data_IF_440360528962
#
_entry.id   IF_440360528962
#
_cell.length_a   1.000
_cell.length_b   1.000
_cell.length_c   1.000
_cell.angle_alpha   90.00
_cell.angle_beta   90.00
_cell.angle_gamma   90.00
#
_symmetry.space_group_name_H-M   'P 1'
#
loop_
_entity.id
_entity.type
_entity.pdbx_description
1 polymer ?
#
# COMPACT_ATOMS: atom_id res chain seq x y z
N UNK A 1 14.52 -4.34 1.40
CA UNK A 1 13.43 -3.93 1.52
C UNK A 1 13.25 -4.72 2.95
N UNK A 2 12.93 -3.99 4.20
CA UNK A 2 13.26 -4.49 5.38
C UNK A 2 11.51 -5.50 5.52
N UNK A 3 11.40 -6.78 5.84
CA UNK A 3 9.87 -7.16 5.68
C UNK A 3 9.09 -5.88 6.88
N UNK A 4 8.00 -5.76 6.59
CA UNK A 4 6.73 -5.35 7.00
C UNK A 4 6.64 -6.16 8.47
N UNK A 5 6.59 -6.18 9.68
CA UNK A 5 6.61 -7.04 10.92
C UNK A 5 4.91 -7.05 10.93
N UNK A 6 4.44 -7.50 9.97
CA UNK A 6 2.55 -8.13 10.24
C UNK A 6 2.73 -9.15 10.82
N UNK A 7 1.64 -9.87 11.50
CA UNK A 7 1.85 -11.09 12.04
C UNK A 7 1.67 -12.14 10.44
N UNK A 8 2.25 -13.19 10.60
CA UNK A 8 2.12 -14.27 9.83
C UNK A 8 1.01 -14.90 9.84
N UNK A 9 0.09 -15.07 8.50
CA UNK A 9 -1.05 -16.11 8.53
C UNK A 9 -0.52 -17.10 8.88
N UNK A 10 -2.01 -18.33 9.99
CA UNK A 10 -1.20 -19.50 10.33
C UNK A 10 -2.01 -20.48 9.27
N UNK A 11 -1.73 -21.93 9.71
CA UNK A 11 -1.54 -22.40 8.58
C UNK A 11 -3.23 -23.22 8.30
N UNK A 12 -4.28 -22.58 9.71
CA UNK A 12 -5.64 -22.99 9.34
C UNK A 12 -6.24 -21.07 9.02
N UNK A 13 -5.36 -20.64 8.83
CA UNK A 13 -5.49 -19.01 8.28
C UNK A 13 -5.71 -19.30 6.84
N UNK A 14 -4.76 -19.82 6.28
CA UNK A 14 -4.33 -20.65 4.96
C UNK A 14 -5.02 -21.46 4.24
N UNK A 15 -5.92 -22.16 4.94
CA UNK A 15 -6.51 -23.42 4.70
C UNK A 15 -7.90 -22.96 3.48
N UNK A 16 -8.15 -21.65 3.25
CA UNK A 16 -8.88 -21.32 2.66
C UNK A 16 -8.90 -19.74 2.15
N UNK A 17 -9.24 -19.41 1.07
CA UNK A 17 -9.66 -18.00 0.69
C UNK A 17 -10.26 -17.20 2.01
N UNK A 18 -11.76 -17.45 2.43
CA UNK A 18 -12.30 -17.22 3.30
C UNK A 18 -11.40 -17.27 4.66
N UNK A 19 -11.02 -17.91 5.30
CA UNK A 19 -10.37 -18.25 6.51
C UNK A 19 -9.35 -16.75 5.77
N UNK A 20 -8.44 -16.76 4.72
CA UNK A 20 -7.82 -15.75 4.47
C UNK A 20 -7.46 -14.49 4.84
N UNK A 21 -9.22 -14.18 4.27
CA UNK A 21 -10.11 -12.60 4.23
C UNK A 21 -10.26 -12.26 5.82
N UNK A 22 -10.78 -13.60 6.31
CA UNK A 22 -10.65 -13.55 8.11
C UNK A 22 -9.77 -12.64 8.93
N UNK A 23 -8.79 -12.85 8.48
CA UNK A 23 -7.30 -12.84 9.10
C UNK A 23 -6.99 -11.60 8.39
N UNK A 24 -7.03 -11.10 7.15
CA UNK A 24 -6.86 -9.90 6.98
C UNK A 24 -7.52 -9.00 7.22
N UNK A 25 -8.85 -9.21 7.19
CA UNK A 25 -9.63 -8.10 8.23
C UNK A 25 -9.25 -8.00 9.59
N UNK A 26 -9.22 -8.76 10.35
CA UNK A 26 -8.60 -8.94 11.35
C UNK A 26 -6.70 -8.75 12.02
N UNK A 27 -6.33 -8.55 10.99
CA UNK A 27 -4.82 -8.13 11.12
C UNK A 27 -4.56 -6.90 10.45
N UNK A 28 -5.06 -6.94 9.59
CA UNK A 28 -4.89 -5.34 8.82
C UNK A 28 -5.97 -4.14 8.31
N UNK A 29 -7.23 -4.59 8.82
CA UNK A 29 -7.96 -3.88 8.97
C UNK A 29 -8.65 -3.61 7.65
N UNK A 30 -8.59 -4.16 6.96
CA UNK A 30 -9.55 -4.36 5.31
C UNK A 30 -10.21 -5.76 4.82
N UNK A 31 -11.34 -5.61 4.23
CA UNK A 31 -11.69 -6.37 3.36
C UNK A 31 -10.86 -6.76 1.96
N UNK A 32 -9.92 -7.78 1.59
CA UNK A 32 -9.61 -7.80 0.22
C UNK A 32 -10.71 -8.40 -0.86
N UNK A 33 -10.52 -7.85 -2.01
CA UNK A 33 -10.80 -8.99 -3.07
C UNK A 33 -10.38 -10.41 -3.07
N UNK A 34 -11.33 -11.74 -3.36
CA UNK A 34 -11.56 -12.92 -3.41
C UNK A 34 -10.15 -12.70 -3.76
N UNK A 35 -9.91 -12.37 -5.80
CA UNK A 35 -9.10 -12.70 -6.39
C UNK A 35 -7.28 -12.49 -5.96
N UNK A 36 -7.47 -11.53 -4.78
CA UNK A 36 -6.31 -11.19 -3.83
C UNK A 36 -5.88 -12.33 -2.98
N UNK A 37 -7.15 -13.26 -2.60
CA UNK A 37 -6.98 -14.03 -1.47
C UNK A 37 -6.32 -15.13 -2.25
N UNK A 38 -7.28 -15.40 -3.32
CA UNK A 38 -6.34 -16.56 -4.19
C UNK A 38 -5.63 -16.61 -4.24
N UNK A 39 -4.87 -15.14 -4.62
CA UNK A 39 -3.09 -15.27 -5.69
C UNK A 39 -2.34 -14.96 -4.11
N UNK A 40 -2.16 -14.97 -2.83
CA UNK A 40 -1.85 -15.12 -1.90
C UNK A 40 -1.57 -16.57 -1.32
N UNK A 41 -2.55 -17.09 -1.72
CA UNK A 41 -2.59 -18.68 -1.05
C UNK A 41 -1.84 -19.66 -2.45
N UNK A 42 -2.03 -19.15 -3.50
CA UNK A 42 -1.30 -20.14 -4.81
C UNK A 42 -0.08 -19.69 -5.25
N UNK A 43 -0.05 -18.07 -5.09
CA UNK A 43 1.54 -17.77 -5.63
C UNK A 43 2.54 -17.41 -4.47
N UNK A 44 3.67 -18.20 -4.11
CA UNK A 44 4.81 -17.66 -3.58
C UNK A 44 6.20 -17.87 -4.43
N UNK A 45 6.39 -16.58 -4.89
CA UNK A 45 6.90 -16.26 -5.85
C UNK A 45 8.39 -16.52 -5.10
N UNK A 46 9.64 -16.96 -4.90
CA UNK A 46 10.51 -16.82 -4.50
C UNK A 46 11.55 -15.64 -4.14
N UNK A 47 12.18 -15.12 -3.89
CA UNK A 47 12.68 -13.83 -2.67
C UNK A 47 13.51 -13.13 -3.70
N UNK A 48 13.94 -14.08 -4.84
CA UNK A 48 15.05 -13.95 -5.70
C UNK A 48 14.56 -13.07 -6.65
N UNK A 49 13.08 -13.80 -6.82
CA UNK A 49 12.67 -13.39 -8.43
C UNK A 49 11.86 -12.33 -8.18
N UNK A 50 11.47 -11.36 -6.66
CA UNK A 50 11.26 -10.36 -6.45
C UNK A 50 12.25 -9.48 -6.41
N UNK A 51 13.24 -9.54 -5.99
CA UNK A 51 14.41 -8.90 -6.05
C UNK A 51 14.65 -8.91 -7.54
N UNK A 52 14.76 -9.62 -8.82
CA UNK A 52 15.14 -9.03 -9.68
C UNK A 52 13.90 -8.45 -10.35
N UNK A 53 12.37 -8.46 -10.15
CA UNK A 53 11.59 -7.40 -10.67
C UNK A 53 12.16 -6.05 -10.56
N UNK A 54 12.06 -5.74 -9.01
CA UNK A 54 12.53 -4.50 -8.82
C UNK A 54 13.70 -3.85 -9.62
N UNK A 55 14.91 -4.61 -9.48
CA UNK A 55 16.05 -4.52 -9.99
C UNK A 55 16.00 -4.26 -11.66
N UNK A 56 15.27 -5.05 -11.93
CA UNK A 56 14.66 -4.74 -13.89
C UNK A 56 13.67 -3.30 -13.99
N UNK A 57 13.60 -3.28 -13.00
CA UNK A 57 12.03 -2.02 -13.00
C UNK A 57 12.99 -0.67 -14.03
N UNK A 58 12.03 -0.56 -15.17
CA UNK A 58 12.74 0.53 -16.23
C UNK A 58 12.17 2.06 -15.17
N UNK A 59 13.50 2.98 -15.35
CA UNK A 59 13.23 4.05 -14.87
C UNK A 59 12.57 5.16 -15.65
N UNK A 60 11.34 5.72 -15.48
CA UNK A 60 10.44 6.80 -16.78
C UNK A 60 11.28 8.34 -16.32
N UNK A 61 11.70 9.19 -16.74
CA UNK A 61 12.07 10.04 -16.28
C UNK A 61 11.77 11.36 -17.21
N UNK A 62 11.05 11.33 -18.15
CA UNK A 62 10.53 12.05 -18.69
C UNK A 62 9.10 11.45 -18.70
N UNK A 63 7.95 12.75 -18.41
CA UNK A 63 6.24 11.94 -18.66
C UNK A 63 5.67 13.59 -19.10
N UNK A 64 5.10 13.24 -19.46
CA UNK A 64 4.62 14.67 -21.12
C UNK A 64 3.35 14.49 -21.29
N UNK A 65 2.60 13.57 -20.05
CA UNK A 65 0.87 13.21 -20.06
C UNK A 65 0.55 13.91 -18.75
N UNK A 66 -0.69 14.45 -18.78
CA UNK A 66 -1.25 14.89 -17.57
C UNK A 66 -1.34 13.74 -16.65
N UNK A 67 -0.67 13.80 -15.38
CA UNK A 67 -0.98 12.17 -14.49
C UNK A 67 -2.09 13.11 -13.15
N UNK A 68 -2.69 11.76 -12.77
CA UNK A 68 -3.28 12.11 -11.27
C UNK A 68 -2.24 10.96 -10.20
N UNK A 69 -1.98 11.26 -9.76
CA UNK A 69 -1.43 10.39 -8.21
C UNK A 69 -2.50 10.80 -6.84
N UNK A 70 -2.90 9.39 -6.59
CA UNK A 70 -3.76 9.63 -5.27
C UNK A 70 -3.03 8.27 -4.53
N UNK A 71 -2.38 8.51 -3.36
CA UNK A 71 -1.79 8.30 -2.19
C UNK A 71 -2.19 8.73 -1.49
N UNK A 72 -2.03 7.39 -0.35
CA UNK A 72 -2.31 7.38 1.01
C UNK A 72 -1.18 8.00 1.77
N UNK A 73 -0.81 9.25 2.56
CA UNK A 73 -0.20 9.71 3.34
C UNK A 73 -0.63 10.66 4.40
N UNK A 74 -0.28 10.71 5.29
CA UNK A 74 0.36 9.24 6.25
C UNK A 74 -0.40 8.20 6.61
N UNK A 75 0.30 7.10 6.38
CA UNK A 75 -0.69 5.94 6.07
C UNK A 75 -0.97 5.77 7.67
N UNK A 76 -2.96 4.65 7.45
CA UNK A 76 -3.08 4.47 8.80
C UNK A 76 -2.41 3.24 8.77
N UNK A 77 -1.49 2.74 9.71
CA UNK A 77 -0.87 1.48 10.27
C UNK A 77 -1.49 1.10 11.55
N UNK A 78 -2.91 1.36 12.43
CA UNK A 78 -3.40 1.23 13.91
C UNK A 78 -3.39 -0.20 13.90
N UNK A 79 -4.37 -0.33 12.73
CA UNK A 79 -4.59 -1.94 12.93
C UNK A 79 -3.41 -3.04 12.79
N UNK A 80 -2.19 -2.59 12.26
CA UNK A 80 -1.16 -3.76 12.37
C UNK A 80 -0.12 -3.47 13.69
N UNK A 81 -0.44 -2.28 14.67
CA UNK A 81 0.53 -2.14 16.13
C UNK A 81 -1.05 -2.21 17.34
N UNK A 82 -2.21 -2.82 16.65
CA UNK A 82 -2.93 -3.03 18.18
C UNK A 82 -2.78 -4.22 18.85
N UNK A 83 -2.20 -5.31 18.34
CA UNK A 83 -2.32 -6.28 19.12
C UNK A 83 -0.78 -7.04 19.75
N UNK A 84 0.02 -5.72 19.58
CA UNK A 84 1.57 -5.71 19.75
C UNK A 84 1.48 -5.07 21.49
N UNK A 85 1.61 -6.13 22.56
CA UNK A 85 1.63 -5.77 23.50
C UNK A 85 3.31 -5.19 24.44
N UNK A 86 4.03 -6.49 23.48
CA UNK A 86 5.22 -5.95 23.86
C UNK A 86 5.63 -4.35 23.45
N UNK A 87 6.35 -3.67 25.24
CA UNK A 87 6.79 -2.30 24.49
C UNK A 87 7.91 -2.08 23.87
N UNK A 88 8.85 -3.06 23.48
CA UNK A 88 9.82 -3.28 22.97
C UNK A 88 9.21 -3.31 21.19
N UNK A 89 9.20 -4.53 21.65
CA UNK A 89 8.69 -5.51 19.44
C UNK A 89 7.90 -3.80 19.49
N UNK A 90 6.78 -3.70 19.85
CA UNK A 90 6.04 -2.18 19.02
C UNK A 90 6.74 -0.97 19.13
N UNK A 91 7.88 -0.45 19.69
CA UNK A 91 8.55 0.49 19.44
C UNK A 91 9.57 0.35 18.17
N UNK A 92 9.83 -1.07 18.06
CA UNK A 92 10.39 -1.53 16.46
C UNK A 92 9.73 -1.44 15.15
N UNK A 93 8.03 -1.69 15.55
CA UNK A 93 7.26 -1.54 14.92
C UNK A 93 6.97 -0.16 14.14
N UNK A 94 6.54 0.61 15.51
CA UNK A 94 7.01 1.97 14.86
C UNK A 94 7.43 2.89 14.19
N UNK A 95 8.75 2.25 14.72
CA UNK A 95 10.14 2.95 13.73
C UNK A 95 10.00 2.47 12.53
N UNK A 96 9.99 1.08 11.98
CA UNK A 96 9.62 0.62 10.73
C UNK A 96 8.61 1.30 9.91
N UNK A 97 7.91 2.08 10.21
CA UNK A 97 6.17 2.29 9.90
C UNK A 97 6.51 3.84 9.49
N UNK A 98 7.25 4.33 10.51
CA UNK A 98 7.66 5.65 10.40
C UNK A 98 8.80 5.83 9.26
N UNK A 99 9.73 4.49 8.78
CA UNK A 99 10.56 4.99 7.69
C UNK A 99 9.75 4.61 6.37
N UNK A 100 8.67 3.54 6.56
CA UNK A 100 7.88 3.60 5.28
C UNK A 100 7.42 4.64 4.67
N UNK A 101 6.65 5.46 6.59
CA UNK A 101 6.32 6.61 5.46
C UNK A 101 7.13 8.21 5.55
N UNK A 102 7.88 7.87 5.68
CA UNK A 102 9.46 9.07 5.47
C UNK A 102 9.95 8.72 3.53
N UNK A 103 9.54 7.29 3.28
CA UNK A 103 9.71 6.46 1.76
C UNK A 103 8.18 7.27 1.19
N UNK A 104 7.37 7.30 1.42
CA UNK A 104 6.27 7.74 0.63
C UNK A 104 6.23 9.25 0.02
N UNK A 105 7.08 9.80 1.66
CA UNK A 105 6.80 11.35 1.50
C UNK A 105 8.05 11.43 0.64
N UNK A 106 9.17 11.19 0.63
CA UNK A 106 10.30 11.45 -0.68
C UNK A 106 9.76 11.09 -2.28
N UNK A 107 8.48 10.08 -2.09
CA UNK A 107 7.92 9.55 -3.70
C UNK A 107 7.40 10.65 -4.05
N UNK A 108 6.46 11.00 -3.19
CA UNK A 108 6.14 12.19 -3.74
C UNK A 108 6.34 13.68 -3.33
N UNK A 109 7.25 14.34 -3.15
CA UNK A 109 8.18 14.72 -3.46
C UNK A 109 9.29 14.83 -4.90
N UNK A 110 9.79 13.49 -5.20
CA UNK A 110 10.19 13.24 -6.00
C UNK A 110 9.38 13.24 -7.38
N UNK A 111 7.55 12.83 -7.07
CA UNK A 111 6.61 12.82 -8.43
C UNK A 111 6.51 14.53 -8.44
N UNK A 112 6.48 15.23 -7.52
CA UNK A 112 5.93 16.61 -7.86
C UNK A 112 7.31 17.56 -8.87
N UNK A 113 8.31 16.95 -8.48
CA UNK A 113 9.49 18.02 -8.66
C UNK A 113 9.68 17.08 -10.75
N UNK A 114 9.48 16.09 -10.43
CA UNK A 114 9.63 14.84 -11.79
C UNK A 114 8.47 15.20 -13.05
N UNK A 115 7.17 15.44 -12.32
CA UNK A 115 6.00 15.29 -13.15
C UNK A 115 5.50 16.58 -13.49
N UNK A 116 5.95 17.81 -14.53
CA UNK A 116 5.60 18.63 -14.68
C UNK A 116 3.81 19.14 -14.98
N UNK A 117 3.25 19.88 -13.97
CA UNK A 117 1.50 19.38 -14.35
C UNK A 117 1.31 18.27 -13.55
N UNK A 118 1.35 17.37 -12.79
CA UNK A 118 1.56 16.49 -11.96
C UNK A 118 0.26 16.80 -10.80
N UNK A 119 -0.68 16.01 -11.02
CA UNK A 119 -1.66 16.05 -9.45
C UNK A 119 -1.75 15.62 -8.18
N UNK A 120 -0.67 15.57 -7.50
CA UNK A 120 -0.78 14.87 -5.97
C UNK A 120 -2.19 15.22 -5.38
N UNK A 121 -3.01 13.66 -5.35
CA UNK A 121 -4.27 13.72 -4.21
C UNK A 121 -3.00 12.86 -3.26
N UNK A 122 -3.14 13.75 -1.78
CA UNK A 122 -2.99 12.85 -0.47
C UNK A 122 -4.17 12.27 0.18
N UNK A 123 -4.82 11.21 0.73
CA UNK A 123 -5.71 10.69 1.44
C UNK A 123 -5.05 10.58 2.71
N UNK A 124 -5.14 11.58 4.10
CA UNK A 124 -4.51 11.27 4.95
C UNK A 124 -4.89 10.51 5.85
N UNK A 125 -3.91 9.22 6.82
CA UNK A 125 -4.86 8.21 7.57
C UNK A 125 -5.12 7.43 6.93
N UNK A 126 -5.50 7.15 5.92
CA UNK A 126 -5.72 6.01 5.10
C UNK A 126 -4.80 4.63 4.96
N UNK A 127 -5.29 3.52 4.47
CA UNK A 127 -4.97 2.86 3.96
C UNK A 127 -4.19 2.73 3.01
N UNK A 128 -2.62 1.63 2.85
CA UNK A 128 -1.87 1.66 1.30
C UNK A 128 -2.87 0.80 0.35
N UNK A 129 -4.29 0.72 0.51
CA UNK A 129 -5.19 0.20 -0.66
C UNK A 129 -6.19 1.56 -0.51
N UNK A 130 -5.87 2.95 -0.92
CA UNK A 130 -6.45 3.81 -0.76
C UNK A 130 -7.77 4.02 -1.49
N UNK A 131 -7.83 3.00 -2.74
CA UNK A 131 -9.71 2.98 -3.71
C UNK A 131 -10.30 2.19 -2.64
N UNK A 132 -9.87 0.94 -1.87
CA UNK A 132 -10.63 0.18 -0.97
C UNK A 132 -10.82 0.78 0.27
N UNK A 133 -10.21 1.87 0.93
CA UNK A 133 -10.49 2.67 1.93
C UNK A 133 -11.28 3.66 1.57
N UNK A 134 -11.20 4.56 0.66
CA UNK A 134 -11.71 5.56 -0.01
C UNK A 134 -12.31 5.83 -1.28
N UNK A 135 -13.19 5.03 -1.70
CA UNK A 135 -13.66 4.89 -2.96
C UNK A 135 -14.26 5.83 -3.61
N UNK A 136 -15.30 6.63 -2.62
CA UNK A 136 -16.00 7.89 -2.87
C UNK A 136 -15.26 8.92 -3.08
N UNK A 137 -13.88 9.05 -2.38
CA UNK A 137 -12.91 10.38 -2.68
C UNK A 137 -12.09 9.80 -3.84
N UNK A 138 -11.65 8.71 -4.03
CA UNK A 138 -10.77 8.47 -4.93
C UNK A 138 -11.50 8.35 -6.51
N UNK A 139 -12.79 8.10 -6.51
CA UNK A 139 -13.57 8.53 -7.82
C UNK A 139 -14.66 9.56 -7.74
N UNK A 140 -14.48 10.87 -6.82
CA UNK A 140 -14.56 12.09 -7.55
C UNK A 140 -12.98 12.47 -8.05
N UNK A 141 -11.92 12.02 -7.16
CA UNK A 141 -10.59 12.71 -7.72
C UNK A 141 -10.45 12.39 -9.05
N UNK A 142 -10.62 11.33 -9.83
CA UNK A 142 -10.18 10.24 -11.11
C UNK A 142 -12.03 10.84 -11.93
N UNK A 143 -12.77 11.39 -11.36
CA UNK A 143 -13.71 11.91 -12.19
C UNK A 143 -13.52 13.39 -12.80
N UNK A 144 -12.92 14.20 -11.48
CA UNK A 144 -12.61 15.90 -11.68
C UNK A 144 -11.39 15.57 -12.22
N UNK A 145 -10.14 14.85 -12.63
CA UNK A 145 -8.96 14.63 -13.66
C UNK A 145 -9.47 14.41 -14.89
N UNK A 146 -10.42 13.39 -15.24
CA UNK A 146 -11.03 13.26 -16.21
C UNK A 146 -11.53 14.59 -17.15
N UNK A 147 -12.70 14.97 -16.33
CA UNK A 147 -13.60 15.99 -16.84
C UNK A 147 -12.37 17.06 -17.06
N UNK A 148 -11.50 17.54 -16.24
CA UNK A 148 -10.33 18.53 -16.86
C UNK A 148 -9.39 18.37 -18.12
N UNK A 149 -9.63 16.81 -18.52
CA UNK A 149 -8.47 16.27 -19.59
C UNK A 149 -9.36 17.13 -20.77
N UNK A 150 -8.81 17.67 -21.86
CA UNK A 150 -9.66 18.63 -23.09
C UNK A 150 -8.91 17.13 -24.01
#
# INVERSE_FOLDING_TARGET
MKAFPSPSPSKEDLASVTALTGWIRRNLGMAYPESEGQQLIAHNSPARVRKAIIEGTKKFTQINVPVLAICAYPQDFSSQVRHVTDPEQRAKMEAVLADVNGKVEKQIEAFRKGVAGGRVVIVPKSHHYVFLSNEADVLREMKAFIEGLN
#
